data_IF_953404504989
#
_entry.id   IF_953404504989
#
_cell.length_a   1.000
_cell.length_b   1.000
_cell.length_c   1.000
_cell.angle_alpha   90.00
_cell.angle_beta   90.00
_cell.angle_gamma   90.00
#
_symmetry.space_group_name_H-M   'P 1'
#
loop_
_entity.id
_entity.type
_entity.pdbx_description
1 polymer ?
#
# COMPACT_ATOMS: atom_id res chain seq x y z
N UNK A 1 0.81 6.74 7.47
CA UNK A 1 0.38 7.96 6.59
C UNK A 1 1.69 8.88 5.99
N UNK A 2 2.18 9.49 6.13
CA UNK A 2 3.47 10.32 5.89
C UNK A 2 4.74 9.47 3.84
N UNK A 3 4.91 8.12 4.21
CA UNK A 3 5.09 7.06 3.47
C UNK A 3 4.33 7.30 2.03
N UNK A 4 2.55 7.18 2.73
CA UNK A 4 2.26 7.20 1.56
C UNK A 4 1.63 8.41 0.70
N UNK A 5 1.84 9.59 1.32
CA UNK A 5 1.73 10.45 0.68
C UNK A 5 2.42 11.03 -0.13
N UNK A 6 4.12 10.36 0.16
CA UNK A 6 5.19 10.78 -0.14
C UNK A 6 5.69 9.71 -1.77
N UNK A 7 5.00 8.18 -1.39
CA UNK A 7 4.58 7.51 -2.81
C UNK A 7 3.95 8.03 -3.58
N UNK A 8 2.76 8.74 -3.52
CA UNK A 8 1.37 8.79 -4.59
C UNK A 8 2.61 10.17 -5.01
N UNK A 9 3.18 11.39 -4.40
CA UNK A 9 3.96 12.23 -4.46
C UNK A 9 5.00 12.19 -5.94
N UNK A 10 5.61 10.93 -5.80
CA UNK A 10 6.42 10.34 -6.65
C UNK A 10 5.78 9.32 -7.91
N UNK A 11 4.37 8.91 -8.32
CA UNK A 11 3.95 8.85 -8.95
C UNK A 11 3.56 7.31 -8.96
N UNK A 12 3.92 6.58 -7.66
CA UNK A 12 3.70 5.31 -7.92
C UNK A 12 1.96 5.08 -7.53
N UNK A 13 1.38 4.40 -8.43
CA UNK A 13 -0.16 3.90 -8.15
C UNK A 13 -0.81 3.19 -7.68
N UNK A 14 0.48 1.98 -6.49
CA UNK A 14 -0.18 1.08 -5.72
C UNK A 14 0.79 1.08 -4.81
N UNK A 15 0.49 0.52 -3.76
CA UNK A 15 1.88 1.09 -2.22
C UNK A 15 0.77 -0.66 -1.36
N UNK A 16 1.70 -1.77 -0.94
CA UNK A 16 1.50 -2.54 -0.09
C UNK A 16 1.61 -2.04 1.81
N UNK A 17 0.94 -2.12 2.47
CA UNK A 17 1.27 -1.64 4.11
C UNK A 17 0.60 -2.94 5.05
N UNK A 18 1.28 -3.05 5.98
CA UNK A 18 0.77 -4.41 7.12
C UNK A 18 -0.79 -3.90 7.02
N UNK A 19 -2.00 -4.65 6.95
CA UNK A 19 -3.36 -4.53 7.55
C UNK A 19 -3.41 -3.89 8.91
N UNK A 20 -2.46 -3.58 10.03
CA UNK A 20 -2.28 -3.65 11.04
C UNK A 20 -2.04 -2.34 11.52
N UNK A 21 -1.86 -1.72 10.15
CA UNK A 21 -1.50 -0.16 9.91
C UNK A 21 -2.27 1.13 9.44
N UNK A 22 -3.41 -0.12 8.39
CA UNK A 22 -4.40 0.87 8.32
C UNK A 22 -5.76 1.00 9.08
N UNK A 23 -5.30 0.64 10.12
CA UNK A 23 -6.60 1.03 11.25
C UNK A 23 -6.18 2.41 11.79
N UNK A 24 -7.35 3.21 11.73
CA UNK A 24 -7.89 4.49 12.07
C UNK A 24 -6.86 5.41 11.34
N UNK A 25 -6.96 4.97 9.86
CA UNK A 25 -6.58 6.82 8.77
C UNK A 25 -7.44 6.65 7.19
N UNK A 26 -6.97 7.51 6.72
CA UNK A 26 -7.72 7.10 4.75
C UNK A 26 -6.70 6.91 4.28
N UNK A 27 -6.78 6.48 3.32
CA UNK A 27 -6.14 6.32 2.13
C UNK A 27 -6.21 7.56 1.63
N UNK A 28 -5.17 8.20 1.14
CA UNK A 28 -5.33 9.60 0.13
C UNK A 28 -5.97 8.80 -1.50
N UNK A 29 -6.52 9.83 -1.74
CA UNK A 29 -7.01 9.56 -3.06
C UNK A 29 -6.11 9.45 -4.16
N UNK A 30 -6.16 8.60 -5.54
CA UNK A 30 -5.22 8.66 -6.53
C UNK A 30 -4.02 7.55 -6.29
N UNK A 31 -4.00 6.66 -5.32
CA UNK A 31 -2.85 6.13 -4.86
C UNK A 31 -3.60 4.97 -4.52
N UNK A 32 -3.52 3.20 -4.93
CA UNK A 32 -4.28 2.02 -4.48
C UNK A 32 -3.45 1.87 -2.90
N UNK A 33 -4.22 1.76 -2.02
CA UNK A 33 -3.49 0.92 -0.81
C UNK A 33 -4.05 0.14 -0.10
N UNK A 34 -3.22 -1.11 -0.40
CA UNK A 34 -3.43 -2.53 -0.34
C UNK A 34 -2.84 -3.07 0.74
N UNK A 35 -4.05 -3.42 2.12
CA UNK A 35 -3.25 -4.14 3.45
C UNK A 35 -3.18 -5.70 3.23
N UNK A 36 -1.74 -5.82 3.51
CA UNK A 36 -1.36 -7.32 3.41
C UNK A 36 -1.04 -8.00 4.91
N UNK A 37 -0.87 -8.97 4.93
CA UNK A 37 -0.96 -9.84 6.46
C UNK A 37 0.07 -10.54 6.36
N UNK A 38 0.80 -10.75 5.23
CA UNK A 38 2.06 -11.89 5.20
C UNK A 38 3.15 -11.50 3.83
N UNK A 39 4.34 -11.68 4.12
CA UNK A 39 5.38 -11.43 2.89
C UNK A 39 4.78 -12.66 1.67
N UNK A 40 4.75 -13.80 1.92
CA UNK A 40 4.17 -14.31 0.79
C UNK A 40 3.17 -13.88 0.23
N UNK A 41 2.22 -13.04 0.79
CA UNK A 41 0.77 -12.44 0.33
C UNK A 41 1.07 -11.27 -0.50
N UNK A 42 2.23 -10.36 -0.02
CA UNK A 42 2.55 -9.29 -0.58
C UNK A 42 3.32 -9.69 -2.34
N UNK A 43 4.46 -10.48 -1.99
CA UNK A 43 4.99 -11.03 -3.06
C UNK A 43 4.20 -11.58 -4.34
N UNK A 44 3.26 -12.29 -3.54
CA UNK A 44 2.20 -12.60 -4.63
C UNK A 44 1.54 -11.69 -5.62
N UNK A 45 0.96 -10.46 -4.86
CA UNK A 45 -0.01 -9.42 -5.62
C UNK A 45 1.17 -8.73 -6.15
N UNK A 46 2.55 -8.58 -5.99
CA UNK A 46 3.65 -7.50 -6.59
C UNK A 46 4.29 -8.43 -7.91
N UNK A 47 4.52 -9.48 -7.78
CA UNK A 47 5.12 -10.05 -9.15
C UNK A 47 4.76 -11.10 -9.58
N UNK A 48 3.45 -11.94 -9.18
CA UNK A 48 2.84 -12.96 -9.94
C UNK A 48 2.47 -12.64 -11.04
N UNK A 49 2.42 -12.68 -12.20
CA UNK A 49 2.15 -12.12 -13.71
C UNK A 49 1.29 -13.21 -14.59
#
# INVERSE_FOLDING_TARGET
ESRVAEAKKLGFKRIFVPKNNMQGWKAPEGIQVVGVSTLRQALKLALDV
#
